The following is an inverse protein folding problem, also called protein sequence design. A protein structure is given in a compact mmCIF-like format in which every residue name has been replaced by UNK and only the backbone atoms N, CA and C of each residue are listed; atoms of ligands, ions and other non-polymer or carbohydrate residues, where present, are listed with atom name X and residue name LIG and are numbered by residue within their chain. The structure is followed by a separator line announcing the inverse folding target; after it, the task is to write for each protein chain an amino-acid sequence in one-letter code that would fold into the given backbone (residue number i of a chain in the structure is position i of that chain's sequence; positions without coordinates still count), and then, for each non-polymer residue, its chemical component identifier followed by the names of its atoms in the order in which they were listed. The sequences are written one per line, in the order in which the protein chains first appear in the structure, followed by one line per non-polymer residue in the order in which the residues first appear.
data_IF_492842058516
#
_entry.id   IF_492842058516
#
_cell.length_a   1.000
_cell.length_b   1.000
_cell.length_c   1.000
_cell.angle_alpha   90.00
_cell.angle_beta   90.00
_cell.angle_gamma   90.00
#
_symmetry.space_group_name_H-M   'P 1'
#
loop_
_entity.id
_entity.type
_entity.pdbx_description
1 polymer ?
#
# COMPACT_ATOMS: atom_id res chain seq x y z
N UNK A 1 39.69 -13.98 -21.10
CA UNK A 1 39.00 -12.62 -20.33
C UNK A 1 37.98 -12.58 -21.39
N UNK A 2 36.62 -12.50 -20.56
CA UNK A 2 35.42 -12.38 -21.53
C UNK A 2 35.48 -10.63 -21.25
N UNK A 3 34.87 -10.10 -22.70
CA UNK A 3 34.80 -8.46 -22.78
C UNK A 3 34.20 -7.82 -21.22
N UNK A 4 33.20 -8.17 -20.88
CA UNK A 4 32.72 -7.81 -19.62
C UNK A 4 33.62 -8.01 -18.49
N UNK A 5 34.93 -8.80 -18.23
CA UNK A 5 35.48 -8.61 -17.04
C UNK A 5 36.81 -7.31 -17.31
N UNK A 6 37.19 -7.39 -19.32
CA UNK A 6 37.99 -6.39 -19.64
C UNK A 6 37.32 -4.86 -19.15
N UNK A 7 35.82 -4.50 -18.90
CA UNK A 7 35.13 -3.68 -18.66
C UNK A 7 35.10 -3.34 -17.08
N UNK A 8 34.91 -4.15 -16.49
CA UNK A 8 35.55 -4.35 -14.92
C UNK A 8 36.79 -3.79 -14.18
N UNK A 9 37.60 -4.21 -15.15
CA UNK A 9 38.93 -3.57 -14.60
C UNK A 9 39.32 -2.66 -15.17
N UNK A 10 38.65 -2.09 -16.23
CA UNK A 10 38.76 -0.33 -16.96
C UNK A 10 38.01 0.70 -16.01
N UNK A 11 37.06 0.23 -16.17
CA UNK A 11 35.98 0.90 -15.50
C UNK A 11 35.00 0.31 -14.37
N UNK A 12 36.04 0.56 -12.84
CA UNK A 12 35.13 0.19 -11.96
C UNK A 12 33.75 0.40 -11.68
N UNK A 13 33.11 1.33 -11.74
CA UNK A 13 32.10 1.86 -11.50
C UNK A 13 31.21 0.94 -12.60
N UNK A 14 31.36 0.16 -13.47
CA UNK A 14 30.87 -0.19 -14.18
C UNK A 14 31.06 -1.69 -14.10
N UNK A 15 30.96 -2.18 -12.70
CA UNK A 15 30.89 -3.87 -12.27
C UNK A 15 29.53 -4.46 -12.21
N UNK A 16 28.55 -3.69 -11.81
CA UNK A 16 27.14 -4.30 -12.24
C UNK A 16 26.74 -5.04 -13.20
N UNK A 17 27.85 -4.41 -14.61
CA UNK A 17 27.20 -5.02 -16.17
C UNK A 17 27.51 -6.40 -15.94
N UNK A 18 26.37 -7.26 -16.18
CA UNK A 18 26.36 -8.08 -16.61
C UNK A 18 26.23 -8.49 -18.39
N UNK A 19 26.86 -9.45 -18.87
CA UNK A 19 26.81 -10.23 -19.82
C UNK A 19 25.52 -10.11 -20.45
N UNK A 20 25.42 -9.38 -21.56
CA UNK A 20 23.75 -10.37 -21.93
C UNK A 20 23.84 -11.60 -22.17
N UNK A 21 22.64 -12.58 -21.82
CA UNK A 21 22.29 -13.77 -21.93
C UNK A 21 21.01 -14.06 -23.16
N UNK A 22 20.18 -13.58 -22.22
CA UNK A 22 18.52 -13.34 -23.29
C UNK A 22 17.88 -12.79 -23.49
N UNK A 23 16.88 -11.99 -24.55
CA UNK A 23 15.82 -11.17 -24.15
C UNK A 23 14.85 -11.26 -22.71
N UNK A 24 14.61 -12.68 -22.54
CA UNK A 24 13.59 -13.24 -21.58
C UNK A 24 14.80 -13.21 -19.90
N UNK A 25 15.64 -13.27 -20.12
CA UNK A 25 16.57 -13.68 -18.52
C UNK A 25 15.53 -12.53 -17.13
N UNK A 26 15.73 -11.06 -18.30
CA UNK A 26 15.44 -9.81 -16.48
C UNK A 26 13.73 -10.11 -16.85
N UNK A 27 12.96 -10.48 -18.37
CA UNK A 27 11.48 -10.53 -18.31
C UNK A 27 10.62 -11.71 -18.39
N UNK A 28 10.64 -12.69 -17.89
CA UNK A 28 10.49 -13.97 -17.86
C UNK A 28 9.12 -14.09 -18.48
N UNK A 29 8.22 -13.10 -18.23
CA UNK A 29 6.60 -13.37 -18.68
C UNK A 29 6.83 -12.81 -19.79
N UNK A 30 7.81 -12.27 -20.77
CA UNK A 30 7.58 -12.07 -22.35
C UNK A 30 7.69 -13.42 -22.89
N UNK A 31 8.14 -14.42 -22.39
CA UNK A 31 8.58 -15.52 -23.12
C UNK A 31 7.04 -16.35 -23.40
N UNK A 32 6.25 -15.70 -22.41
CA UNK A 32 5.10 -16.80 -22.53
C UNK A 32 3.52 -15.69 -23.07
N UNK A 33 2.95 -15.93 -23.80
CA UNK A 33 1.94 -14.61 -24.48
C UNK A 33 0.51 -14.63 -23.31
N UNK A 34 0.41 -15.57 -22.49
CA UNK A 34 -0.54 -15.27 -21.74
C UNK A 34 -0.04 -14.83 -20.74
N UNK A 35 0.89 -15.17 -20.16
CA UNK A 35 1.52 -14.32 -19.17
C UNK A 35 1.84 -12.81 -18.96
N UNK A 36 2.64 -12.83 -20.53
CA UNK A 36 2.39 -10.88 -21.04
C UNK A 36 1.23 -10.21 -20.85
N UNK A 37 0.07 -10.34 -21.10
CA UNK A 37 -1.04 -10.00 -21.39
C UNK A 37 -2.11 -9.87 -19.97
N UNK A 38 -1.59 -11.05 -19.10
CA UNK A 38 -2.72 -11.27 -17.93
C UNK A 38 -2.03 -11.76 -16.31
N UNK A 39 -0.16 -11.27 -16.68
CA UNK A 39 0.23 -11.47 -15.25
C UNK A 39 -0.25 -10.50 -14.05
N UNK A 40 -1.14 -9.52 -14.41
CA UNK A 40 -1.48 -8.68 -13.65
C UNK A 40 -2.62 -8.61 -12.87
N UNK A 41 -3.69 -9.33 -13.26
CA UNK A 41 -5.07 -10.10 -13.61
C UNK A 41 -5.06 -10.93 -11.93
N UNK A 42 -5.50 -10.97 -10.94
CA UNK A 42 -6.17 -11.51 -9.75
C UNK A 42 -7.23 -12.06 -9.87
N UNK A 43 -7.55 -13.42 -9.52
CA UNK A 43 -8.84 -13.76 -9.72
C UNK A 43 -9.67 -13.38 -8.13
N UNK A 44 -9.29 -13.03 -7.30
CA UNK A 44 -9.63 -12.91 -5.93
C UNK A 44 -9.00 -11.47 -5.41
N UNK A 45 -9.36 -10.54 -4.24
CA UNK A 45 -8.94 -9.48 -3.48
C UNK A 45 -7.67 -10.39 -2.52
N UNK A 46 -8.21 -11.11 -1.97
CA UNK A 46 -7.26 -12.33 -1.06
C UNK A 46 -5.78 -12.41 -2.10
N UNK A 47 -5.89 -12.95 -3.27
CA UNK A 47 -4.84 -13.13 -4.09
C UNK A 47 -4.03 -11.74 -4.61
N UNK A 48 -4.71 -10.47 -4.73
CA UNK A 48 -4.31 -9.38 -5.15
C UNK A 48 -3.22 -8.94 -3.91
N UNK A 49 -4.47 -9.36 -2.37
CA UNK A 49 -2.99 -8.90 -1.41
C UNK A 49 -2.16 -10.06 -0.92
N UNK A 50 -2.15 -11.33 -1.29
CA UNK A 50 -1.26 -11.99 -1.57
C UNK A 50 0.24 -11.72 -2.18
N UNK A 51 -0.22 -11.13 -3.35
CA UNK A 51 0.53 -10.89 -4.74
C UNK A 51 1.16 -9.44 -4.36
N UNK A 52 0.54 -9.06 -4.00
CA UNK A 52 1.20 -6.98 -3.23
C UNK A 52 2.33 -7.18 -2.35
N UNK A 53 2.37 -8.34 -1.28
CA UNK A 53 3.62 -9.23 -0.41
C UNK A 53 2.82 -7.83 0.61
N UNK A 54 1.88 -7.56 1.46
CA UNK A 54 1.23 -7.14 2.67
C UNK A 54 1.45 -7.58 3.89
N UNK A 55 1.97 -6.98 4.61
CA UNK A 55 2.29 -7.67 6.19
C UNK A 55 1.92 -6.65 7.04
N UNK A 56 1.78 -6.88 8.72
CA UNK A 56 1.50 -6.54 9.47
C UNK A 56 2.41 -4.87 9.67
N UNK A 57 2.05 -3.78 10.01
CA UNK A 57 2.67 -3.02 10.43
C UNK A 57 2.82 -2.18 8.94
N UNK A 58 2.27 -2.29 7.84
CA UNK A 58 2.67 -1.71 6.48
C UNK A 58 1.25 -0.79 6.74
N UNK A 59 1.12 0.11 5.71
CA UNK A 59 0.19 1.41 5.18
C UNK A 59 -0.05 0.99 3.67
N UNK A 60 -1.46 0.95 3.99
CA UNK A 60 -2.77 1.31 2.88
C UNK A 60 -3.16 2.51 2.59
N UNK A 61 -3.76 2.62 1.22
CA UNK A 61 -3.78 3.93 0.99
C UNK A 61 -5.12 3.81 0.12
N UNK A 62 -5.71 4.98 0.39
CA UNK A 62 -7.23 4.67 -0.97
C UNK A 62 -7.29 6.48 -1.43
N UNK A 63 -8.00 6.19 -2.39
CA UNK A 63 -8.88 8.00 -2.93
C UNK A 63 -10.15 7.51 -2.37
N UNK A 64 -10.92 8.84 -2.47
CA UNK A 64 -11.72 9.13 -2.61
C UNK A 64 -13.13 9.87 -3.18
N UNK A 65 -12.74 9.29 -4.35
CA UNK A 65 -13.51 9.98 -5.54
C UNK A 65 -14.94 9.23 -5.63
N UNK A 66 -15.17 8.43 -5.35
CA UNK A 66 -16.57 7.53 -5.12
C UNK A 66 -17.36 8.57 -3.80
N UNK A 67 -16.84 9.05 -3.23
CA UNK A 67 -17.31 10.37 -2.13
C UNK A 67 -18.19 9.40 -1.12
N UNK A 68 -19.33 9.41 -0.57
CA UNK A 68 -20.31 8.71 0.16
C UNK A 68 -20.91 7.34 -0.50
N UNK A 69 -20.23 6.81 -1.79
CA UNK A 69 -20.79 6.22 -2.70
C UNK A 69 -19.17 4.66 -2.89
N UNK A 70 -18.28 5.04 -1.90
CA UNK A 70 -17.39 3.96 -1.86
C UNK A 70 -17.59 2.93 -0.89
N UNK A 71 -16.83 1.62 -1.82
CA UNK A 71 -17.19 0.56 -1.47
C UNK A 71 -15.52 -0.26 -0.77
N UNK A 72 -14.87 0.24 -1.79
CA UNK A 72 -13.45 -0.70 -1.83
C UNK A 72 -12.81 -0.21 -0.39
N UNK A 73 -12.96 1.20 0.63
CA UNK A 73 -12.27 0.66 1.55
C UNK A 73 -13.14 0.03 3.00
N UNK A 74 -14.02 -0.26 2.78
CA UNK A 74 -14.65 -1.03 3.33
C UNK A 74 -14.46 -2.71 3.06
N UNK A 75 -14.70 -3.12 1.92
CA UNK A 75 -14.47 -4.22 1.60
C UNK A 75 -12.87 -4.69 1.90
N UNK A 76 -11.89 -3.99 1.52
CA UNK A 76 -10.38 -4.39 1.80
C UNK A 76 -10.26 -4.40 3.29
N UNK A 77 -11.00 -3.67 4.14
CA UNK A 77 -10.11 -3.77 4.65
C UNK A 77 -10.95 -5.32 5.90
N UNK A 78 -12.38 -4.85 5.32
CA UNK A 78 -13.02 -6.28 5.99
C UNK A 78 -12.13 -7.53 5.63
N UNK A 79 -11.71 -7.74 4.16
CA UNK A 79 -11.09 -8.78 4.09
C UNK A 79 -9.47 -8.64 4.18
N UNK A 80 -9.01 -7.83 4.97
CA UNK A 80 -7.95 -7.71 5.85
C UNK A 80 -7.93 -8.30 7.08
N UNK A 81 -9.40 -7.79 7.76
CA UNK A 81 -9.57 -8.76 9.09
C UNK A 81 -9.38 -9.99 8.68
N UNK A 82 -10.77 -10.10 8.06
CA UNK A 82 -10.83 -11.66 7.85
C UNK A 82 -9.11 -12.79 7.45
N UNK A 83 -8.20 -11.98 6.74
CA UNK A 83 -7.13 -12.56 6.46
C UNK A 83 -6.06 -12.54 7.79
N UNK A 84 -6.74 -11.65 8.57
CA UNK A 84 -5.75 -12.13 10.32
C UNK A 84 -4.75 -10.77 10.32
N UNK A 85 -4.89 -9.48 8.98
CA UNK A 85 -3.86 -8.34 9.06
C UNK A 85 -3.90 -7.41 10.43
N UNK A 86 -3.01 -7.19 11.10
CA UNK A 86 -2.56 -6.21 12.28
C UNK A 86 -2.00 -5.09 12.22
N UNK A 87 -2.56 -3.82 12.95
CA UNK A 87 -1.28 -3.03 12.78
C UNK A 87 -1.05 -2.22 11.68
N UNK A 88 -2.08 -2.19 11.01
CA UNK A 88 -1.82 -1.99 9.61
C UNK A 88 -2.48 -0.01 9.37
N UNK A 89 -1.51 0.86 9.06
CA UNK A 89 -1.71 2.32 8.77
C UNK A 89 -2.65 2.64 7.75
N UNK A 90 -3.86 2.86 7.96
CA UNK A 90 -5.34 3.65 7.01
C UNK A 90 -4.24 4.86 6.13
N UNK A 91 -3.94 5.16 5.00
CA UNK A 91 -3.71 6.03 4.43
C UNK A 91 -4.36 6.98 3.41
N UNK A 92 -5.83 7.36 3.88
CA UNK A 92 -6.68 7.73 2.94
C UNK A 92 -6.80 8.89 2.84
N UNK A 93 -7.15 9.55 1.44
CA UNK A 93 -7.30 11.40 1.35
C UNK A 93 -8.18 11.26 1.97
N UNK A 94 -9.50 11.05 2.24
CA UNK A 94 -10.36 11.36 2.86
C UNK A 94 -11.41 10.39 3.22
N UNK A 95 -12.28 10.18 4.57
CA UNK A 95 -12.80 9.47 5.00
C UNK A 95 -14.59 10.05 5.34
N UNK A 96 -15.37 9.51 4.86
CA UNK A 96 -16.59 9.99 5.05
C UNK A 96 -17.42 8.59 5.77
N UNK A 97 -18.44 9.20 5.98
CA UNK A 97 -19.91 8.81 6.82
C UNK A 97 -20.05 7.21 6.73
N UNK A 98 -19.97 7.09 5.01
CA UNK A 98 -20.19 5.14 4.36
C UNK A 98 -18.73 4.35 5.08
N UNK A 99 -17.83 4.96 5.93
CA UNK A 99 -16.76 4.19 6.25
C UNK A 99 -16.83 3.80 8.06
N UNK A 100 -17.90 4.11 8.21
CA UNK A 100 -18.82 3.83 9.93
C UNK A 100 -18.20 2.24 9.89
N UNK A 101 -18.00 1.33 9.32
CA UNK A 101 -17.65 -0.24 9.50
C UNK A 101 -16.49 -0.19 9.70
N UNK A 102 -15.77 1.20 9.86
CA UNK A 102 -13.61 0.66 10.10
C UNK A 102 -13.88 0.70 11.69
N UNK A 103 -14.87 1.44 12.30
CA UNK A 103 -14.37 1.56 13.68
C UNK A 103 -14.33 0.41 14.44
N UNK A 104 -15.33 -0.93 13.84
CA UNK A 104 -14.96 -2.19 14.21
C UNK A 104 -13.07 -2.42 13.98
N UNK A 105 -13.00 -2.28 12.85
CA UNK A 105 -11.57 -3.35 12.24
C UNK A 105 -10.35 -2.11 13.06
N UNK A 106 -11.03 -1.15 14.04
CA UNK A 106 -9.55 0.14 14.77
C UNK A 106 -10.19 -0.82 16.01
N UNK A 107 -11.03 -1.19 16.31
CA UNK A 107 -11.01 -1.95 17.89
C UNK A 107 -10.48 -2.91 17.89
N UNK A 108 -10.68 -4.09 16.97
CA UNK A 108 -9.70 -5.28 16.50
C UNK A 108 -8.31 -5.46 16.36
N UNK A 109 -7.46 -4.41 16.33
CA UNK A 109 -6.59 -3.44 16.23
C UNK A 109 -5.94 -3.65 14.98
N UNK A 110 -7.02 -3.97 13.66
CA UNK A 110 -6.27 -4.41 12.22
C UNK A 110 -6.06 -3.36 11.80
N UNK A 111 -6.39 -1.55 12.27
CA UNK A 111 -6.21 -0.69 11.87
C UNK A 111 -5.56 0.02 13.13
N UNK A 112 -4.53 0.37 13.51
CA UNK A 112 -3.64 1.36 14.48
C UNK A 112 -3.49 2.84 14.23
N UNK A 113 -3.20 3.19 12.96
CA UNK A 113 -2.72 4.19 12.37
C UNK A 113 -3.67 4.78 11.32
N UNK A 114 -4.14 6.57 11.08
CA UNK A 114 -4.71 7.11 10.56
C UNK A 114 -4.44 8.38 10.05
N UNK A 115 -3.84 8.58 8.56
CA UNK A 115 -3.67 9.53 7.98
C UNK A 115 -4.30 9.90 6.83
N UNK A 116 -5.35 11.22 7.26
CA UNK A 116 -6.49 11.70 6.27
C UNK A 116 -6.45 13.11 6.19
N UNK A 117 -6.93 13.83 5.61
CA UNK A 117 -7.71 15.25 5.03
C UNK A 117 -8.74 15.28 5.90
N UNK A 118 -9.27 14.48 5.83
CA UNK A 118 -10.88 14.89 6.51
C UNK A 118 -11.43 13.50 7.22
N UNK A 119 -12.46 13.66 8.35
CA UNK A 119 -13.01 12.65 8.67
C UNK A 119 -14.19 13.26 9.03
N UNK A 120 -15.55 12.25 8.88
CA UNK A 120 -16.64 12.78 9.11
C UNK A 120 -17.93 11.52 9.95
N UNK A 121 -18.86 12.18 10.21
CA UNK A 121 -20.49 11.27 10.70
C UNK A 121 -19.61 10.33 12.03
N UNK A 122 -19.74 9.49 12.47
CA UNK A 122 -19.70 8.74 13.48
C UNK A 122 -18.12 7.81 14.37
N UNK A 123 -17.73 7.80 12.73
CA UNK A 123 -15.96 7.49 12.66
C UNK A 123 -15.18 9.13 13.26
N UNK A 124 -15.19 10.54 12.77
CA UNK A 124 -14.73 11.33 13.52
C UNK A 124 -15.58 11.77 15.12
N UNK A 125 -16.48 11.03 15.69
CA UNK A 125 -17.14 11.32 16.47
C UNK A 125 -16.61 10.08 18.06
N UNK A 126 -16.50 8.89 17.32
CA UNK A 126 -16.23 7.90 18.31
C UNK A 126 -13.93 7.99 17.63
N UNK A 127 -13.47 8.75 16.99
CA UNK A 127 -12.01 8.88 17.24
C UNK A 127 -12.01 10.13 18.00
N UNK A 128 -13.00 10.84 18.23
CA UNK A 128 -12.97 11.98 19.41
C UNK A 128 -13.35 11.84 20.77
N UNK A 129 -14.07 10.82 20.80
CA UNK A 129 -14.43 10.09 22.21
C UNK A 129 -13.21 9.13 22.19
N UNK A 130 -12.01 9.23 22.11
CA UNK A 130 -10.74 7.93 22.19
C UNK A 130 -10.88 6.86 21.55
N UNK A 131 -11.64 6.47 20.65
CA UNK A 131 -11.41 5.41 19.76
C UNK A 131 -10.16 5.01 19.50
N UNK A 132 -9.25 5.31 19.22
CA UNK A 132 -7.86 5.06 18.91
C UNK A 132 -6.60 5.64 19.96
N UNK A 133 -5.49 5.01 20.70
CA UNK A 133 -5.10 4.81 21.31
C UNK A 133 -3.48 6.08 20.29
N UNK A 134 -3.19 6.18 18.97
CA UNK A 134 -2.41 6.97 18.48
C UNK A 134 -3.24 8.15 17.68
N UNK A 135 -3.04 9.59 18.12
CA UNK A 135 -3.90 10.33 17.30
C UNK A 135 -3.64 10.57 15.67
N UNK A 136 -4.89 10.59 15.57
CA UNK A 136 -5.45 10.59 13.96
C UNK A 136 -4.57 11.93 12.86
N UNK A 137 -3.88 11.64 12.33
CA UNK A 137 -2.88 12.26 11.87
C UNK A 137 -4.04 13.40 10.75
N UNK A 138 -4.17 14.56 10.70
CA UNK A 138 -5.25 15.64 9.79
C UNK A 138 -4.15 16.26 8.64
N UNK A 139 -4.28 16.23 7.16
CA UNK A 139 -2.94 17.38 6.46
C UNK A 139 -4.11 17.52 5.27
N UNK A 140 -3.79 18.84 4.73
CA UNK A 140 -4.40 19.42 3.76
C UNK A 140 -3.75 18.52 2.17
N UNK A 141 -4.91 18.68 1.67
CA UNK A 141 -4.64 17.98 0.44
C UNK A 141 -3.73 18.50 -0.63
N UNK A 142 -2.92 19.74 -0.08
CA UNK A 142 -2.08 20.40 -1.27
C UNK A 142 -0.51 19.63 -0.58
N UNK A 143 -0.60 19.30 0.55
CA UNK A 143 0.69 18.33 1.17
C UNK A 143 0.93 16.80 0.58
N UNK A 144 1.47 16.91 -0.84
CA UNK A 144 1.80 15.82 -1.20
C UNK A 144 2.73 14.96 -0.61
N UNK A 145 4.00 15.93 0.33
CA UNK A 145 4.94 16.12 0.73
C UNK A 145 5.23 14.78 1.56
N UNK A 146 4.11 13.98 2.63
CA UNK A 146 4.21 12.96 3.79
C UNK A 146 4.20 12.12 3.15
N UNK A 147 3.59 11.61 1.40
CA UNK A 147 3.84 10.22 0.96
C UNK A 147 5.55 9.67 0.48
N UNK A 148 6.34 11.09 0.41
CA UNK A 148 7.73 10.87 0.06
C UNK A 148 8.65 11.13 1.34
N UNK A 149 8.49 11.76 2.07
CA UNK A 149 9.49 11.72 3.45
C UNK A 149 10.19 10.68 4.44
N UNK A 150 8.99 9.83 3.97
CA UNK A 150 8.37 8.87 5.42
C UNK A 150 7.83 9.39 6.49
N UNK A 151 6.88 8.72 6.26
CA UNK A 151 6.12 8.22 7.63
C UNK A 151 6.56 8.30 9.12
N UNK A 152 7.54 9.27 9.21
CA UNK A 152 8.45 9.01 10.34
C UNK A 152 7.28 9.80 11.50
N UNK A 153 6.64 9.22 12.59
CA UNK A 153 6.40 9.74 13.41
C UNK A 153 7.64 9.92 14.36
N UNK A 154 8.25 11.51 14.64
CA UNK A 154 8.89 12.29 15.39
C UNK A 154 8.35 11.86 16.85
N UNK A 155 8.70 10.87 17.61
CA UNK A 155 8.17 10.78 19.50
C UNK A 155 7.93 12.40 19.91
#
# INVERSE_FOLDING_TARGET
MNQTELLHVQFPHLRDLVPFDTAHTATPWLADDECKHNRKLCASLEEAVRKSGLRDGMTISFHHAFREGDRVINQVVATLAQMGFKNLTLASSSLMTCNEPLIEHIQSGVITRIYTSGMRGKLAEAVSHGLMAEPVQIHSPRRARQTVAGWRAED
#
